data_IF_720720402834
#
_entry.id   IF_720720402834
#
_cell.length_a   1.000
_cell.length_b   1.000
_cell.length_c   1.000
_cell.angle_alpha   90.00
_cell.angle_beta   90.00
_cell.angle_gamma   90.00
#
_symmetry.space_group_name_H-M   'P 1'
#
loop_
_entity.id
_entity.type
_entity.pdbx_description
1 polymer ?
#
# COMPACT_ATOMS: atom_id res chain seq x y z
N UNK A 1 -12.91 39.30 -13.97
CA UNK A 1 -12.34 38.03 -13.52
C UNK A 1 -11.29 38.27 -12.80
N UNK A 2 -11.00 37.61 -11.74
CA UNK A 2 -9.75 37.73 -11.00
C UNK A 2 -8.49 36.49 -10.93
N UNK A 3 -7.53 37.18 -12.07
CA UNK A 3 -6.39 36.32 -12.69
C UNK A 3 -5.68 36.21 -11.50
N UNK A 4 -5.38 34.81 -11.11
CA UNK A 4 -4.24 34.85 -9.89
C UNK A 4 -3.07 34.39 -10.80
N UNK A 5 -2.15 34.61 -10.77
CA UNK A 5 -0.90 34.54 -11.26
C UNK A 5 0.06 34.12 -10.58
N UNK A 6 0.57 32.74 -10.20
CA UNK A 6 1.88 32.20 -9.10
C UNK A 6 3.08 31.41 -10.19
N UNK A 7 4.23 32.02 -9.50
CA UNK A 7 5.58 31.68 -10.79
C UNK A 7 5.45 31.76 -12.29
N UNK A 8 4.75 32.96 -12.66
CA UNK A 8 4.55 33.38 -14.17
C UNK A 8 3.28 32.55 -14.75
N UNK A 9 2.67 31.62 -13.97
CA UNK A 9 1.46 31.22 -14.60
C UNK A 9 0.26 31.66 -14.55
N UNK A 10 -0.65 31.46 -15.14
CA UNK A 10 -1.98 32.18 -15.37
C UNK A 10 -2.97 31.16 -14.46
N UNK A 11 -3.68 31.41 -13.20
CA UNK A 11 -4.52 30.44 -13.07
C UNK A 11 -5.62 30.93 -13.27
N UNK A 12 -6.50 30.46 -13.99
CA UNK A 12 -7.72 30.64 -14.25
C UNK A 12 -9.05 29.69 -13.38
N UNK A 13 -10.24 30.64 -13.03
CA UNK A 13 -11.34 29.95 -12.41
C UNK A 13 -12.55 29.01 -13.45
N UNK A 14 -12.84 28.54 -13.38
CA UNK A 14 -14.28 28.07 -13.84
C UNK A 14 -15.38 28.95 -12.81
N UNK A 15 -16.49 29.19 -14.05
CA UNK A 15 -17.68 30.17 -13.55
C UNK A 15 -17.85 29.55 -12.30
N UNK A 16 -18.14 28.27 -11.75
CA UNK A 16 -18.30 27.75 -10.47
C UNK A 16 -17.17 28.13 -9.80
N UNK A 17 -15.91 29.08 -9.68
CA UNK A 17 -15.11 29.34 -8.55
C UNK A 17 -13.92 28.55 -8.55
N UNK A 18 -13.98 27.37 -9.16
CA UNK A 18 -13.09 26.22 -9.41
C UNK A 18 -11.55 26.98 -9.88
N UNK A 19 -10.29 26.78 -9.14
CA UNK A 19 -9.36 26.97 -9.94
C UNK A 19 -8.77 25.77 -11.01
N UNK A 20 -8.37 26.24 -12.25
CA UNK A 20 -8.08 25.47 -13.55
C UNK A 20 -6.75 25.70 -13.44
N UNK A 21 -5.59 24.29 -13.15
CA UNK A 21 -4.60 24.30 -13.36
C UNK A 21 -4.12 24.07 -14.59
N UNK A 22 -3.10 24.90 -15.14
CA UNK A 22 -2.85 24.31 -16.34
C UNK A 22 -1.71 23.20 -16.28
N UNK A 23 -1.73 22.65 -17.18
CA UNK A 23 -0.11 21.34 -16.95
C UNK A 23 0.97 22.22 -17.00
N UNK A 24 1.56 23.14 -16.95
CA UNK A 24 3.22 23.33 -17.07
C UNK A 24 3.23 23.80 -15.60
N UNK A 25 2.01 24.25 -15.03
CA UNK A 25 2.33 24.41 -13.77
C UNK A 25 2.46 23.31 -13.07
N UNK A 26 1.76 22.07 -13.33
CA UNK A 26 1.29 20.94 -12.72
C UNK A 26 3.30 20.29 -12.75
N UNK A 27 3.56 20.34 -13.56
CA UNK A 27 5.16 19.83 -14.47
C UNK A 27 5.67 20.50 -13.05
N UNK A 28 5.38 22.07 -13.21
CA UNK A 28 6.56 23.04 -11.80
C UNK A 28 6.74 22.73 -10.85
N UNK A 29 5.30 22.30 -10.50
CA UNK A 29 4.96 21.61 -8.84
C UNK A 29 5.75 20.48 -9.02
N UNK A 30 5.80 19.72 -9.75
CA UNK A 30 6.58 18.27 -9.74
C UNK A 30 7.67 18.74 -9.45
N UNK A 31 8.37 19.49 -10.22
CA UNK A 31 9.88 19.28 -10.79
C UNK A 31 10.13 19.99 -9.66
N UNK A 32 9.57 20.53 -8.79
CA UNK A 32 9.93 21.74 -6.91
C UNK A 32 10.39 20.47 -6.39
N UNK A 33 9.73 19.76 -6.55
CA UNK A 33 8.92 18.55 -4.97
C UNK A 33 10.72 17.36 -5.53
N UNK A 34 10.65 17.26 -6.80
CA UNK A 34 11.61 16.02 -7.06
C UNK A 34 13.32 16.62 -6.87
N UNK A 35 13.11 17.72 -7.63
CA UNK A 35 14.70 18.48 -7.92
C UNK A 35 15.02 19.50 -6.77
N UNK A 36 14.59 20.47 -6.23
CA UNK A 36 14.35 21.33 -5.39
C UNK A 36 14.16 20.71 -4.17
N UNK A 37 13.88 19.24 -3.85
CA UNK A 37 13.56 18.85 -3.08
C UNK A 37 12.41 19.40 -1.76
N UNK A 38 11.44 19.94 -2.44
CA UNK A 38 10.22 21.37 -1.50
C UNK A 38 9.54 20.06 -1.05
N UNK A 39 8.73 20.05 0.54
CA UNK A 39 7.57 19.60 0.15
C UNK A 39 6.26 19.62 -0.52
N UNK A 40 5.32 18.78 -0.39
CA UNK A 40 4.45 18.94 -0.69
C UNK A 40 3.36 20.18 -0.23
N UNK A 41 3.79 20.37 0.73
CA UNK A 41 2.95 21.36 1.47
C UNK A 41 3.51 22.75 1.45
N UNK A 42 4.45 22.57 1.41
CA UNK A 42 4.96 24.30 0.83
C UNK A 42 4.63 24.52 -0.34
N UNK A 43 4.89 24.00 -1.28
CA UNK A 43 4.41 23.70 -2.61
C UNK A 43 2.85 24.33 -3.04
N UNK A 44 2.00 23.74 -2.09
CA UNK A 44 0.67 23.63 -1.81
C UNK A 44 0.23 25.66 -1.18
N UNK A 45 1.26 25.97 -0.28
CA UNK A 45 1.09 26.96 0.44
C UNK A 45 1.54 28.27 -0.51
N UNK A 46 1.76 28.12 -1.55
CA UNK A 46 2.35 28.78 -2.62
C UNK A 46 1.78 29.15 -3.72
N UNK A 47 1.08 28.15 -3.97
CA UNK A 47 0.09 28.25 -5.03
C UNK A 47 -1.80 28.35 -4.58
N UNK A 48 -1.69 28.32 -3.31
CA UNK A 48 -3.31 28.66 -2.90
C UNK A 48 -3.99 27.10 -2.68
N UNK A 49 -2.90 26.13 -2.93
CA UNK A 49 -4.10 25.07 -3.63
C UNK A 49 -4.00 23.82 -1.86
N UNK A 50 -4.87 22.58 -2.29
CA UNK A 50 -4.43 21.67 -1.28
C UNK A 50 -3.74 21.05 -1.24
N UNK A 51 -3.40 20.76 -0.63
CA UNK A 51 -1.99 19.53 -0.30
C UNK A 51 -2.02 18.82 -0.89
N UNK A 52 -3.12 17.85 -0.40
CA UNK A 52 -3.51 16.48 -1.39
C UNK A 52 -3.10 16.74 -3.07
N UNK A 53 -4.04 17.88 -3.46
CA UNK A 53 -3.92 18.10 -4.65
C UNK A 53 -2.94 18.06 -5.31
N UNK A 54 -1.30 18.74 -4.90
CA UNK A 54 -0.19 18.23 -5.04
C UNK A 54 0.50 16.99 -4.91
N UNK A 55 0.21 15.99 -4.20
CA UNK A 55 0.75 15.00 -3.86
C UNK A 55 0.10 13.94 -4.99
N UNK A 56 -1.30 14.18 -5.14
CA UNK A 56 -1.72 13.70 -6.39
C UNK A 56 -0.79 13.75 -7.83
N UNK A 57 -0.47 14.96 -8.00
CA UNK A 57 0.29 16.19 -9.18
C UNK A 57 1.85 15.45 -9.00
N UNK A 58 2.42 14.87 -7.67
CA UNK A 58 3.41 14.31 -7.81
C UNK A 58 3.83 12.82 -8.26
N UNK A 59 2.32 12.17 -7.24
CA UNK A 59 2.45 10.55 -8.04
C UNK A 59 1.90 10.36 -9.79
N UNK A 60 1.28 11.16 -9.95
CA UNK A 60 1.34 11.44 -11.39
C UNK A 60 2.21 11.06 -12.12
N UNK A 61 2.79 12.58 -12.06
CA UNK A 61 4.45 12.53 -12.63
C UNK A 61 5.32 11.25 -12.87
N UNK A 62 4.77 10.88 -10.97
CA UNK A 62 6.00 9.76 -10.88
C UNK A 62 6.01 8.86 -11.72
N UNK A 63 4.61 8.19 -11.85
CA UNK A 63 4.16 7.38 -12.87
C UNK A 63 4.07 7.10 -14.21
N UNK A 64 4.19 8.43 -14.72
CA UNK A 64 4.48 8.81 -16.47
C UNK A 64 6.10 8.41 -16.31
N UNK A 65 6.62 9.08 -15.66
CA UNK A 65 8.05 8.57 -15.81
C UNK A 65 8.68 7.38 -15.53
N UNK A 66 7.66 6.01 -14.87
CA UNK A 66 7.93 5.25 -14.90
C UNK A 66 9.09 4.23 -13.53
N UNK A 67 9.25 5.25 -12.75
CA UNK A 67 9.56 5.11 -11.32
C UNK A 67 8.89 4.09 -10.63
N UNK A 68 9.67 3.05 -10.60
CA UNK A 68 8.86 1.97 -9.70
C UNK A 68 8.92 2.25 -8.25
N UNK A 69 8.25 2.09 -7.32
CA UNK A 69 8.29 2.60 -5.53
C UNK A 69 8.91 0.92 -5.26
N UNK A 70 10.77 1.36 -4.76
CA UNK A 70 11.09 0.71 -4.09
C UNK A 70 10.73 0.02 -2.70
N UNK A 71 9.72 -0.35 -2.47
CA UNK A 71 9.24 -0.92 -1.29
C UNK A 71 10.86 -1.34 -0.84
N UNK A 72 11.41 -1.27 0.00
CA UNK A 72 12.61 -1.65 0.42
C UNK A 72 12.06 -2.91 1.90
N UNK A 73 11.67 -4.36 0.91
CA UNK A 73 11.16 -5.25 1.40
C UNK A 73 10.11 -5.40 1.95
N UNK A 74 9.45 -6.12 2.75
CA UNK A 74 8.04 -6.63 3.18
C UNK A 74 8.67 -5.58 4.44
N UNK A 75 7.36 -4.48 5.45
CA UNK A 75 7.52 -4.37 6.37
C UNK A 75 7.08 -5.27 7.68
N UNK A 76 7.28 -6.29 7.39
CA UNK A 76 7.99 -7.53 8.59
C UNK A 76 8.40 -8.21 8.86
N UNK A 77 9.08 -7.69 10.08
CA UNK A 77 9.99 -8.52 10.52
C UNK A 77 9.45 -10.09 10.76
N UNK A 78 10.76 -10.81 10.06
CA UNK A 78 10.37 -12.51 10.67
C UNK A 78 11.12 -12.64 11.88
N UNK A 79 10.33 -12.85 12.74
CA UNK A 79 10.34 -13.42 13.90
C UNK A 79 10.84 -14.77 14.11
N UNK A 80 12.52 -15.17 14.22
CA UNK A 80 12.53 -16.23 14.88
C UNK A 80 12.70 -16.67 16.05
N UNK A 81 11.73 -17.04 16.55
CA UNK A 81 11.47 -17.72 17.86
C UNK A 81 12.14 -18.89 18.34
N UNK A 82 13.62 -18.87 18.39
CA UNK A 82 14.19 -20.21 19.12
C UNK A 82 13.57 -20.52 19.73
N UNK A 83 12.80 -21.74 19.85
CA UNK A 83 12.56 -22.78 20.60
C UNK A 83 13.84 -23.41 21.72
N UNK A 84 13.83 -22.77 22.49
CA UNK A 84 14.57 -23.06 23.77
C UNK A 84 13.76 -24.66 24.25
N UNK A 85 14.09 -25.56 23.36
CA UNK A 85 13.47 -26.55 23.85
C UNK A 85 14.90 -27.26 25.04
N UNK A 86 14.94 -27.48 26.03
CA UNK A 86 15.70 -27.91 27.41
C UNK A 86 15.91 -29.61 26.49
N UNK A 87 16.84 -29.72 26.34
CA UNK A 87 17.71 -30.95 26.31
C UNK A 87 17.04 -32.16 26.62
N UNK A 88 16.26 -33.23 26.48
CA UNK A 88 15.81 -34.32 26.69
C UNK A 88 16.49 -35.45 25.87
N UNK A 89 16.77 -36.24 25.85
CA UNK A 89 16.99 -37.11 24.79
C UNK A 89 15.95 -38.29 25.07
N UNK A 90 15.28 -38.75 24.02
CA UNK A 90 14.71 -40.34 23.77
C UNK A 90 14.54 -40.41 22.28
N UNK A 91 13.94 -41.62 21.45
CA UNK A 91 14.09 -41.99 20.37
C UNK A 91 13.52 -42.03 19.49
N UNK A 92 13.56 -41.85 17.61
CA UNK A 92 12.65 -42.27 16.88
C UNK A 92 12.84 -43.92 16.78
N UNK A 93 11.55 -44.65 16.82
CA UNK A 93 10.99 -44.31 15.05
C UNK A 93 9.22 -44.16 14.90
N UNK A 94 9.05 -43.89 13.86
CA UNK A 94 8.29 -44.05 12.82
C UNK A 94 6.25 -43.65 13.61
N UNK A 95 5.58 -42.93 12.21
CA UNK A 95 4.69 -42.61 11.57
C UNK A 95 3.26 -42.21 12.28
N UNK A 96 2.88 -41.03 12.63
CA UNK A 96 1.53 -40.24 12.06
C UNK A 96 1.67 -38.81 12.35
N UNK A 97 2.23 -37.98 11.08
CA UNK A 97 2.37 -36.73 11.58
C UNK A 97 0.85 -36.06 11.42
N UNK A 98 0.08 -36.15 12.29
CA UNK A 98 -1.05 -35.21 13.23
C UNK A 98 -0.70 -34.05 12.78
N UNK A 99 -0.30 -33.35 12.02
CA UNK A 99 -0.15 -32.12 11.74
C UNK A 99 -1.54 -31.23 11.28
N UNK A 100 -1.78 -29.90 12.13
CA UNK A 100 -3.02 -29.57 11.32
C UNK A 100 -2.69 -28.28 10.55
N UNK A 101 -3.34 -27.97 9.25
CA UNK A 101 -3.19 -26.58 8.87
C UNK A 101 -3.69 -25.49 9.16
N UNK A 102 -3.27 -24.69 9.49
CA UNK A 102 -4.09 -23.19 9.65
C UNK A 102 -4.24 -22.21 8.52
N UNK A 103 -5.52 -21.78 8.78
CA UNK A 103 -5.70 -20.39 7.39
C UNK A 103 -6.38 -19.17 7.97
N UNK A 104 -5.68 -18.29 8.06
CA UNK A 104 -5.86 -17.08 9.06
C UNK A 104 -6.68 -15.95 7.85
N UNK A 105 -8.01 -15.56 8.31
CA UNK A 105 -8.61 -14.28 7.36
C UNK A 105 -9.22 -13.67 8.05
N UNK A 106 -9.00 -12.50 8.70
CA UNK A 106 -9.20 -11.55 9.39
C UNK A 106 -9.28 -12.15 10.88
N UNK A 107 -10.48 -12.19 11.38
CA UNK A 107 -10.30 -12.52 12.85
C UNK A 107 -10.89 -13.91 12.69
N UNK A 108 -11.42 -14.43 11.44
CA UNK A 108 -11.37 -16.14 11.64
C UNK A 108 -10.07 -16.91 11.30
N UNK A 109 -10.20 -17.94 11.96
CA UNK A 109 -9.18 -18.61 11.85
C UNK A 109 -9.94 -19.91 11.77
N UNK A 110 -9.49 -20.86 10.48
CA UNK A 110 -9.63 -22.09 10.39
C UNK A 110 -8.61 -23.33 10.05
N UNK A 111 -8.78 -24.26 10.93
CA UNK A 111 -7.83 -24.94 11.58
C UNK A 111 -8.68 -26.57 10.56
N UNK A 112 -7.73 -26.70 9.93
CA UNK A 112 -8.08 -28.64 9.11
C UNK A 112 -6.95 -29.60 9.44
N UNK A 113 -7.18 -30.79 9.08
CA UNK A 113 -6.01 -31.59 9.50
C UNK A 113 -5.03 -31.89 8.03
N UNK A 114 -3.90 -32.23 7.69
CA UNK A 114 -2.92 -31.89 6.74
C UNK A 114 -2.97 -33.43 6.11
N UNK A 115 -3.60 -34.45 6.15
CA UNK A 115 -4.60 -35.39 5.65
C UNK A 115 -5.59 -35.12 4.75
N UNK A 116 -6.36 -34.16 4.86
CA UNK A 116 -7.63 -33.42 4.43
C UNK A 116 -7.73 -33.55 2.57
N UNK A 117 -8.33 -34.20 1.99
CA UNK A 117 -8.38 -34.38 0.58
C UNK A 117 -9.23 -32.98 -0.12
N UNK A 118 -8.80 -32.76 -0.96
CA UNK A 118 -8.78 -31.83 -1.64
C UNK A 118 -10.24 -31.52 -1.83
N UNK A 119 -11.24 -32.41 -2.30
CA UNK A 119 -12.87 -32.18 -2.05
C UNK A 119 -13.53 -31.67 -0.75
N UNK A 120 -12.90 -32.47 0.14
CA UNK A 120 -13.41 -31.88 1.27
C UNK A 120 -12.83 -30.30 1.74
N UNK A 121 -11.36 -30.09 1.73
CA UNK A 121 -11.09 -28.63 1.55
C UNK A 121 -11.62 -27.57 0.79
N UNK A 122 -11.96 -28.05 -0.24
CA UNK A 122 -12.76 -27.11 -1.37
C UNK A 122 -14.42 -26.94 -0.98
N UNK A 123 -14.93 -27.45 0.15
CA UNK A 123 -16.19 -28.12 0.96
C UNK A 123 -16.24 -27.08 1.73
N UNK A 124 -15.10 -27.03 2.73
CA UNK A 124 -14.67 -26.15 4.16
C UNK A 124 -14.20 -24.74 3.45
N UNK A 125 -14.14 -24.15 2.36
CA UNK A 125 -13.79 -23.14 1.99
C UNK A 125 -15.22 -22.34 1.36
N UNK A 126 -15.77 -23.25 0.54
CA UNK A 126 -16.97 -22.90 0.48
C UNK A 126 -17.80 -22.42 1.30
N UNK A 127 -18.10 -22.98 2.81
CA UNK A 127 -18.73 -22.80 3.94
C UNK A 127 -18.53 -21.77 4.19
N UNK A 128 -17.11 -21.11 5.08
CA UNK A 128 -16.24 -20.30 5.38
C UNK A 128 -15.53 -18.87 4.18
N UNK A 129 -16.52 -19.03 2.84
CA UNK A 129 -16.70 -17.64 2.26
C UNK A 129 -18.16 -17.54 2.20
N UNK A 130 -19.00 -18.39 2.52
CA UNK A 130 -20.63 -17.76 2.49
C UNK A 130 -20.76 -17.14 3.90
N UNK A 131 -19.55 -15.80 4.31
CA UNK A 131 -20.52 -14.84 5.42
C UNK A 131 -21.61 -13.94 4.56
N UNK A 132 -23.01 -14.29 5.55
CA UNK A 132 -23.56 -13.48 4.97
C UNK A 132 -23.25 -11.67 5.21
#
# INVERSE_FOLDING_TARGET
>A
MAENKVWGFTIRKTPTGKNIWPNELKWEATRRIREDGQSPGDVAAELGAHECLVRKWSVADRRRRGEKIHIEGPAFAALSVEDDASVVETPRPASDQTGCGRILCGTVTIEFPLGISEGNLVKLMKVAGQLQ
#
